data_IF_241762442775
#
_entry.id   IF_241762442775
#
_cell.length_a   1.000
_cell.length_b   1.000
_cell.length_c   1.000
_cell.angle_alpha   90.00
_cell.angle_beta   90.00
_cell.angle_gamma   90.00
#
_symmetry.space_group_name_H-M   'P 1'
#
loop_
_entity.id
_entity.type
_entity.pdbx_description
1 polymer ?
#
# COMPACT_ATOMS: atom_id res chain seq x y z
N UNK A 1 -52.24 55.92 9.49
CA UNK A 1 -50.58 55.23 9.58
C UNK A 1 -50.50 54.24 8.89
N UNK A 2 -49.39 53.66 7.88
CA UNK A 2 -48.64 52.44 8.04
C UNK A 2 -49.72 51.61 7.02
N UNK A 3 -50.08 51.78 5.59
CA UNK A 3 -49.96 51.13 4.32
C UNK A 3 -48.68 50.87 4.38
N UNK A 4 -47.81 49.94 3.54
CA UNK A 4 -46.70 49.58 2.44
C UNK A 4 -45.20 48.67 2.87
N UNK A 5 -45.64 48.84 4.75
CA UNK A 5 -44.05 48.64 5.27
C UNK A 5 -43.49 46.98 6.21
N UNK A 6 -44.67 45.95 5.83
CA UNK A 6 -45.08 44.69 6.07
C UNK A 6 -44.82 43.86 5.16
N UNK A 7 -45.49 43.95 3.71
CA UNK A 7 -44.84 42.48 3.19
C UNK A 7 -43.56 43.18 2.12
N UNK A 8 -42.28 43.17 2.40
CA UNK A 8 -40.89 43.22 1.79
C UNK A 8 -40.33 42.49 2.66
N UNK A 9 -39.32 42.26 2.50
CA UNK A 9 -38.27 41.10 2.86
C UNK A 9 -39.14 39.88 3.38
N UNK A 10 -40.00 39.36 3.35
CA UNK A 10 -39.54 37.78 2.05
C UNK A 10 -38.45 37.45 1.26
N UNK A 11 -37.90 36.32 1.06
CA UNK A 11 -36.21 36.03 1.38
C UNK A 11 -35.54 36.28 2.78
N UNK A 12 -35.85 36.40 4.09
CA UNK A 12 -34.35 35.49 4.81
C UNK A 12 -34.26 34.01 4.02
N UNK A 13 -33.15 34.63 3.29
CA UNK A 13 -32.79 33.42 2.51
C UNK A 13 -32.60 32.17 3.85
N UNK A 14 -32.98 31.26 3.36
CA UNK A 14 -32.97 29.79 3.76
C UNK A 14 -31.56 29.30 3.17
N UNK A 15 -30.24 29.99 4.36
CA UNK A 15 -29.14 29.27 3.65
C UNK A 15 -29.36 27.86 4.00
N UNK A 16 -29.94 26.89 2.91
CA UNK A 16 -29.50 25.49 2.99
C UNK A 16 -27.96 26.19 2.81
N UNK A 17 -27.12 25.60 3.80
CA UNK A 17 -25.99 24.83 3.20
C UNK A 17 -25.94 23.55 3.29
N UNK A 18 -26.30 23.82 1.73
CA UNK A 18 -25.15 22.92 0.98
C UNK A 18 -24.09 22.55 1.48
N UNK A 19 -23.89 21.59 2.74
CA UNK A 19 -23.04 21.00 2.95
C UNK A 19 -23.02 20.06 2.19
N UNK A 20 -22.05 20.46 0.93
CA UNK A 20 -21.47 19.49 0.62
C UNK A 20 -20.64 18.43 1.23
N UNK A 21 -21.30 17.03 1.27
CA UNK A 21 -20.37 16.25 1.87
C UNK A 21 -19.08 15.45 1.18
N UNK A 22 -18.24 16.67 1.00
CA UNK A 22 -17.22 16.30 0.54
C UNK A 22 -16.48 15.13 1.20
N UNK A 23 -16.96 13.59 1.07
CA UNK A 23 -16.75 12.35 1.35
C UNK A 23 -15.31 11.96 1.30
N UNK A 24 -14.56 12.35 2.24
CA UNK A 24 -12.94 12.14 2.24
C UNK A 24 -13.47 10.62 2.94
N UNK A 25 -12.38 9.82 2.40
CA UNK A 25 -12.26 8.40 2.76
C UNK A 25 -10.76 8.63 3.00
N UNK A 26 -10.46 7.37 4.07
CA UNK A 26 -8.79 6.99 4.28
C UNK A 26 -8.42 6.45 3.25
N UNK A 27 -7.19 6.97 2.85
CA UNK A 27 -5.97 6.82 2.01
C UNK A 27 -5.50 5.40 1.92
N UNK A 28 -4.95 4.59 1.10
CA UNK A 28 -4.45 3.36 1.23
C UNK A 28 -3.29 3.54 1.54
N UNK A 29 -2.33 3.34 2.57
CA UNK A 29 -1.15 3.09 3.48
C UNK A 29 -0.37 2.21 2.36
N UNK A 30 0.61 2.27 2.10
CA UNK A 30 1.76 1.33 1.58
C UNK A 30 2.87 1.33 2.36
N UNK A 31 3.80 0.52 3.07
CA UNK A 31 4.56 0.59 3.50
C UNK A 31 5.75 -0.20 3.20
N UNK A 32 6.81 0.59 2.80
CA UNK A 32 8.20 -0.57 2.01
C UNK A 32 9.01 -0.93 3.47
N UNK A 33 9.46 -1.97 3.62
CA UNK A 33 10.15 -2.59 5.25
C UNK A 33 11.33 -3.01 3.87
N UNK A 34 12.53 -3.05 4.59
CA UNK A 34 14.37 -3.37 3.97
C UNK A 34 14.75 -3.95 4.87
N UNK A 35 15.04 -5.22 5.02
CA UNK A 35 15.98 -5.99 5.61
C UNK A 35 17.74 -6.26 4.35
N UNK A 36 18.54 -5.78 5.35
CA UNK A 36 19.63 -5.38 5.34
C UNK A 36 20.20 -6.71 5.20
N UNK A 37 21.25 -7.93 4.52
CA UNK A 37 22.22 -8.50 4.58
C UNK A 37 23.72 -8.28 4.78
N UNK A 38 24.67 -7.59 5.49
CA UNK A 38 26.06 -7.24 5.07
C UNK A 38 26.73 -8.02 4.67
N UNK A 39 26.64 -9.52 5.12
CA UNK A 39 27.74 -10.63 4.69
C UNK A 39 26.73 -11.79 4.30
N UNK A 40 26.17 -11.18 3.25
CA UNK A 40 25.73 -12.27 2.87
C UNK A 40 26.74 -13.03 1.61
N UNK A 41 26.92 -14.11 1.25
CA UNK A 41 27.49 -14.77 0.43
C UNK A 41 26.58 -15.10 -0.74
N UNK A 42 27.66 -14.11 -1.87
CA UNK A 42 26.37 -14.00 -3.06
C UNK A 42 26.23 -14.95 -4.33
N UNK A 43 28.08 -15.65 -4.19
CA UNK A 43 28.14 -16.87 -4.65
C UNK A 43 27.70 -17.86 -4.67
N UNK A 44 26.98 -18.15 -3.06
CA UNK A 44 26.30 -19.28 -2.66
C UNK A 44 24.70 -19.04 -3.03
N UNK A 45 24.33 -17.77 -3.26
CA UNK A 45 23.50 -17.69 -3.46
C UNK A 45 22.80 -17.85 -5.38
N UNK A 46 23.69 -17.34 -5.54
CA UNK A 46 23.72 -17.81 -7.25
C UNK A 46 23.91 -19.09 -7.97
N UNK A 47 23.93 -20.53 -6.73
CA UNK A 47 24.17 -21.81 -6.85
C UNK A 47 22.66 -21.99 -6.80
N UNK A 48 22.17 -21.27 -6.01
CA UNK A 48 20.48 -22.04 -5.38
C UNK A 48 19.27 -21.30 -7.00
N UNK A 49 19.00 -22.60 -7.38
CA UNK A 49 18.14 -22.46 -8.47
C UNK A 49 16.71 -21.69 -7.81
N UNK A 50 15.63 -21.06 -8.51
CA UNK A 50 14.74 -20.32 -8.09
C UNK A 50 14.48 -19.38 -7.21
N UNK A 51 16.02 -19.05 -6.52
CA UNK A 51 16.17 -18.04 -5.75
C UNK A 51 15.36 -17.19 -5.24
N UNK A 52 14.46 -16.33 -6.50
CA UNK A 52 13.77 -15.58 -5.92
C UNK A 52 12.70 -15.95 -5.38
N UNK A 53 11.40 -16.91 -5.95
CA UNK A 53 10.43 -17.82 -5.27
C UNK A 53 10.76 -18.21 -3.99
N UNK A 54 11.96 -18.78 -3.84
CA UNK A 54 12.15 -19.44 -2.50
C UNK A 54 12.44 -17.93 -1.56
N UNK A 55 12.98 -17.40 -1.69
CA UNK A 55 12.72 -15.79 -0.62
C UNK A 55 11.80 -15.17 -0.99
N UNK A 56 11.04 -14.84 -2.24
CA UNK A 56 9.53 -14.40 -1.55
C UNK A 56 8.78 -15.08 -0.87
N UNK A 57 8.70 -16.52 -1.35
CA UNK A 57 7.73 -17.49 -0.18
C UNK A 57 8.39 -17.46 0.92
N UNK A 58 9.20 -17.25 1.25
CA UNK A 58 10.13 -17.67 3.10
C UNK A 58 9.29 -16.31 3.87
N UNK A 59 9.91 -14.50 3.09
CA UNK A 59 9.57 -13.04 3.51
C UNK A 59 7.90 -13.38 3.68
N UNK A 60 7.19 -13.67 2.22
CA UNK A 60 5.57 -13.91 2.89
C UNK A 60 5.04 -14.96 4.18
N UNK A 61 5.78 -16.12 3.99
CA UNK A 61 5.72 -16.37 5.60
C UNK A 61 5.42 -15.99 6.52
N UNK A 62 6.98 -15.08 6.79
CA UNK A 62 7.29 -14.30 7.80
C UNK A 62 6.21 -13.45 8.23
N UNK A 63 5.70 -12.30 7.00
CA UNK A 63 4.99 -11.61 7.35
C UNK A 63 3.44 -12.25 7.82
N UNK A 64 3.29 -13.44 7.26
CA UNK A 64 2.22 -14.01 7.38
C UNK A 64 2.03 -14.57 9.43
N UNK A 65 3.15 -14.63 9.42
CA UNK A 65 2.96 -14.83 11.02
C UNK A 65 3.26 -14.26 12.12
N UNK A 66 3.93 -12.63 11.60
CA UNK A 66 3.43 -11.35 11.70
C UNK A 66 2.27 -11.30 11.88
N UNK A 67 1.20 -11.48 10.80
CA UNK A 67 0.11 -10.76 10.73
C UNK A 67 -0.74 -11.54 11.71
N UNK A 68 -0.73 -12.72 11.96
CA UNK A 68 -1.41 -13.67 13.09
C UNK A 68 -1.48 -13.56 14.33
N UNK A 69 -0.43 -12.37 14.47
CA UNK A 69 -0.26 -11.74 16.13
C UNK A 69 -0.30 -10.63 15.99
N UNK A 70 -0.61 -9.93 15.20
CA UNK A 70 -0.70 -8.18 15.12
C UNK A 70 -1.11 -7.90 13.66
N UNK A 71 -2.60 -7.05 13.96
CA UNK A 71 -3.01 -7.41 12.73
C UNK A 71 -2.52 -5.96 11.51
N UNK A 72 -1.78 -6.17 10.90
CA UNK A 72 -0.52 -5.03 9.73
C UNK A 72 -1.13 -5.29 9.04
N UNK A 73 -1.48 -6.18 8.37
CA UNK A 73 -1.73 -6.22 6.70
C UNK A 73 -3.33 -5.72 6.74
N UNK A 74 -3.46 -4.39 6.07
CA UNK A 74 -4.38 -3.48 5.23
C UNK A 74 -5.40 -4.20 4.36
N UNK A 75 -6.34 -3.72 4.06
CA UNK A 75 -7.95 -3.87 3.82
C UNK A 75 -8.01 -3.25 2.27
N UNK A 76 -8.43 -3.12 1.36
CA UNK A 76 -9.13 -2.15 0.62
C UNK A 76 -10.80 -1.79 0.99
N UNK A 77 -10.83 -0.62 1.39
CA UNK A 77 -12.51 -0.30 1.30
C UNK A 77 -13.49 -1.15 0.71
N UNK A 78 -12.85 -1.62 -0.67
CA UNK A 78 -14.24 -2.90 -1.26
C UNK A 78 -13.81 -3.77 -0.94
N UNK A 79 -12.83 -4.70 -0.17
CA UNK A 79 -12.81 -5.60 0.21
C UNK A 79 -14.05 -6.18 1.28
N UNK A 80 -15.10 -7.28 0.84
CA UNK A 80 -15.95 -7.64 1.70
C UNK A 80 -15.27 -8.16 2.91
N UNK A 81 -15.78 -7.74 4.12
CA UNK A 81 -15.55 -8.89 5.30
C UNK A 81 -14.58 -10.13 4.60
N UNK A 82 -14.95 -11.18 4.73
CA UNK A 82 -15.29 -12.46 3.93
C UNK A 82 -14.22 -12.78 2.97
N UNK A 83 -13.87 -11.42 2.40
CA UNK A 83 -12.34 -11.83 1.77
C UNK A 83 -11.41 -11.20 2.52
N UNK A 84 -11.20 -10.98 3.65
CA UNK A 84 -10.07 -10.59 4.46
C UNK A 84 -9.21 -10.99 5.08
N UNK A 85 -8.85 -12.07 3.92
CA UNK A 85 -7.48 -13.10 4.12
C UNK A 85 -6.46 -12.12 3.89
N UNK A 86 -6.19 -11.68 5.24
CA UNK A 86 -5.00 -11.39 5.91
C UNK A 86 -3.69 -11.81 5.59
N UNK A 87 -3.47 -12.21 4.86
CA UNK A 87 -2.35 -12.96 4.66
C UNK A 87 -0.67 -12.02 3.81
N UNK A 88 -1.33 -10.46 4.19
CA UNK A 88 -0.44 -9.80 3.54
C UNK A 88 0.34 -10.10 1.82
N UNK A 89 -0.62 -10.79 1.30
CA UNK A 89 -0.51 -11.75 0.36
C UNK A 89 -0.43 -11.09 -1.17
N UNK A 90 -0.55 -9.51 -1.02
CA UNK A 90 -0.39 -8.94 -2.23
C UNK A 90 0.92 -8.21 -2.20
N UNK A 91 2.05 -8.20 -0.92
CA UNK A 91 2.70 -8.09 -0.91
C UNK A 91 3.95 -7.82 -1.61
N UNK A 92 4.41 -7.06 -2.56
CA UNK A 92 5.78 -7.24 -3.52
C UNK A 92 7.24 -7.53 -2.61
N UNK A 93 7.22 -8.94 -2.67
CA UNK A 93 9.08 -9.13 -2.16
C UNK A 93 9.89 -9.14 -3.51
N UNK A 94 10.93 -8.12 -3.62
CA UNK A 94 12.46 -8.14 -4.02
C UNK A 94 13.51 -8.52 -3.69
N UNK A 95 14.21 -9.11 -3.87
CA UNK A 95 15.66 -8.69 -3.69
C UNK A 95 16.69 -8.45 -4.66
N UNK A 96 17.54 -7.59 -3.65
CA UNK A 96 18.72 -6.80 -4.86
C UNK A 96 19.77 -7.87 -3.89
N UNK A 97 21.25 -7.40 -5.15
CA UNK A 97 22.38 -7.50 -4.90
C UNK A 97 23.25 -5.64 -4.61
N UNK A 98 23.68 -5.75 -3.83
CA UNK A 98 23.72 -3.87 -3.34
C UNK A 98 25.66 -3.51 -3.19
N UNK A 99 25.93 -4.36 -4.04
CA UNK A 99 27.87 -4.87 -3.68
C UNK A 99 27.73 -6.26 -3.79
N UNK A 100 29.67 -6.23 -3.61
CA UNK A 100 29.92 -7.78 -3.37
C UNK A 100 29.40 -8.56 -2.69
N UNK A 101 29.02 -8.39 -1.27
CA UNK A 101 29.01 -8.95 0.08
C UNK A 101 27.96 -8.46 0.85
N UNK A 102 26.73 -7.74 -0.11
CA UNK A 102 25.70 -7.12 0.56
C UNK A 102 24.65 -7.45 0.11
N UNK A 103 23.23 -8.02 0.29
CA UNK A 103 21.68 -8.37 -0.36
C UNK A 103 21.11 -7.55 0.69
N UNK A 104 20.19 -7.42 -0.29
CA UNK A 104 18.99 -6.40 0.36
C UNK A 104 17.67 -7.15 -0.04
N UNK A 105 16.59 -6.95 1.10
CA UNK A 105 15.54 -7.53 0.71
C UNK A 105 14.41 -6.68 0.92
N UNK A 106 13.64 -6.12 0.10
CA UNK A 106 12.76 -5.21 0.20
C UNK A 106 11.33 -5.70 0.19
N UNK A 107 10.55 -5.11 0.94
CA UNK A 107 8.94 -6.01 1.06
C UNK A 107 8.16 -4.69 0.94
N UNK A 108 7.43 -4.68 0.20
CA UNK A 108 6.21 -3.59 -0.05
C UNK A 108 5.17 -4.09 0.02
N UNK A 109 4.35 -3.56 1.10
CA UNK A 109 2.41 -4.00 1.39
C UNK A 109 1.81 -3.24 1.74
N UNK A 110 0.68 -3.20 1.47
CA UNK A 110 -0.63 -2.52 2.01
C UNK A 110 -0.59 -2.65 3.76
N UNK A 111 -0.80 -1.51 4.34
CA UNK A 111 -0.64 -1.94 5.52
C UNK A 111 -1.41 -1.21 6.13
N UNK A 112 -2.13 -1.86 7.40
CA UNK A 112 -3.03 -1.30 8.40
C UNK A 112 -2.91 -0.06 9.13
N UNK A 113 -3.41 1.03 9.42
CA UNK A 113 -3.09 2.08 9.80
C UNK A 113 -2.96 1.90 11.31
N UNK A 114 -1.94 2.44 11.93
CA UNK A 114 -1.29 2.37 13.60
C UNK A 114 -2.97 3.68 14.22
N UNK A 115 -2.50 2.61 15.27
CA UNK A 115 -2.21 1.77 16.29
C UNK A 115 -2.70 0.27 15.11
N UNK A 116 -1.94 -0.60 15.26
CA UNK A 116 -2.89 -1.73 14.92
C UNK A 116 -2.57 -2.77 15.96
N UNK A 117 -3.67 -3.76 16.41
CA UNK A 117 -3.90 -4.54 17.33
C UNK A 117 -3.21 -5.48 17.19
N UNK A 118 -2.94 -6.07 18.82
CA UNK A 118 -2.54 -7.59 18.82
C UNK A 118 -3.96 -8.68 18.43
N UNK A 119 -4.03 -9.30 17.95
CA UNK A 119 -4.78 -10.62 17.40
C UNK A 119 -5.91 -11.31 18.55
N UNK A 120 -4.88 -11.83 19.83
CA UNK A 120 -5.27 -12.12 21.19
C UNK A 120 -5.69 -11.35 22.54
N UNK A 121 -4.55 -10.43 22.54
CA UNK A 121 -4.80 -9.37 23.75
C UNK A 121 -5.07 -7.64 23.25
N UNK A 122 -5.36 -7.26 24.67
CA UNK A 122 -5.57 -5.72 24.20
C UNK A 122 -4.50 -4.95 24.32
N UNK A 123 -3.50 -5.62 23.08
CA UNK A 123 -2.45 -4.63 23.19
C UNK A 123 -2.37 -3.70 21.80
N UNK A 124 -1.81 -2.58 21.67
CA UNK A 124 -1.95 -1.60 20.56
C UNK A 124 -0.13 -1.38 19.83
N UNK A 125 0.42 -1.37 18.94
CA UNK A 125 1.90 -1.13 18.64
C UNK A 125 1.44 -0.58 17.58
N UNK A 126 3.27 -0.06 16.62
CA UNK A 126 2.58 0.32 15.25
C UNK A 126 3.64 -0.95 14.07
N UNK A 127 3.17 -0.71 12.89
CA UNK A 127 3.67 -1.71 12.15
C UNK A 127 5.28 -1.99 12.30
N UNK A 128 6.03 -0.73 12.34
CA UNK A 128 7.42 -0.34 12.24
C UNK A 128 7.86 -1.27 13.66
N UNK A 129 7.14 -1.04 14.56
CA UNK A 129 7.62 -1.93 15.90
C UNK A 129 7.16 -3.42 15.64
N UNK A 130 5.94 -3.98 15.60
CA UNK A 130 6.03 -5.07 15.34
C UNK A 130 6.96 -5.81 14.45
N UNK A 131 7.29 -5.30 13.25
CA UNK A 131 8.34 -6.02 12.25
C UNK A 131 9.42 -5.66 12.68
N UNK A 132 10.05 -4.81 13.53
CA UNK A 132 11.35 -5.03 14.15
C UNK A 132 11.23 -5.88 14.98
N UNK A 133 10.21 -5.99 16.01
CA UNK A 133 10.29 -7.01 16.45
C UNK A 133 10.39 -8.59 15.80
N UNK A 134 9.83 -8.64 15.41
CA UNK A 134 9.76 -9.83 14.02
C UNK A 134 11.20 -10.12 13.23
N UNK A 135 11.78 -8.83 13.21
CA UNK A 135 13.35 -8.59 12.96
C UNK A 135 14.57 -9.21 13.82
N UNK A 136 14.20 -8.69 14.92
CA UNK A 136 14.96 -9.28 16.25
C UNK A 136 14.79 -10.61 16.64
N UNK A 137 13.27 -11.01 16.81
CA UNK A 137 13.14 -12.61 16.78
C UNK A 137 13.36 -12.93 16.00
N UNK A 138 13.95 -12.95 14.57
CA UNK A 138 15.09 -13.99 13.84
C UNK A 138 13.48 -14.54 12.72
N UNK A 139 12.89 -13.87 12.83
CA UNK A 139 11.43 -14.38 12.04
C UNK A 139 11.78 -14.12 10.20
N UNK A 140 12.30 -13.19 10.18
CA UNK A 140 13.15 -13.21 8.83
C UNK A 140 14.25 -14.14 8.69
N UNK A 141 14.63 -14.79 8.97
CA UNK A 141 15.73 -16.08 8.91
C UNK A 141 15.04 -16.99 9.42
N UNK A 142 13.63 -17.73 9.78
CA UNK A 142 13.07 -18.62 10.40
C UNK A 142 13.12 -20.03 8.98
N UNK A 143 13.43 -19.77 7.44
CA UNK A 143 13.57 -20.55 6.33
C UNK A 143 14.65 -21.46 6.57
N UNK A 144 15.00 -22.32 6.00
CA UNK A 144 16.64 -22.30 6.45
C UNK A 144 17.06 -22.41 4.87
N UNK A 145 16.11 -21.31 4.39
CA UNK A 145 16.76 -20.73 2.65
C UNK A 145 16.98 -19.64 2.97
N UNK A 146 16.67 -18.60 3.90
CA UNK A 146 17.08 -17.29 4.14
C UNK A 146 18.54 -17.25 5.11
N UNK A 147 18.78 -18.33 5.42
CA UNK A 147 19.78 -18.71 6.49
C UNK A 147 21.32 -18.22 5.81
N UNK A 148 21.16 -18.61 4.18
CA UNK A 148 22.13 -18.07 3.08
C UNK A 148 22.92 -17.20 3.02
N UNK A 149 21.68 -15.90 3.19
CA UNK A 149 22.40 -14.69 3.73
C UNK A 149 22.65 -14.38 4.79
N UNK A 150 23.04 -15.45 6.11
CA UNK A 150 23.77 -15.18 7.10
C UNK A 150 22.48 -14.07 7.64
N UNK A 151 23.40 -13.45 8.74
CA UNK A 151 22.72 -11.92 10.25
C UNK A 151 21.78 -11.14 9.21
N UNK A 152 20.59 -10.89 9.92
CA UNK A 152 20.42 -9.48 9.27
C UNK A 152 21.36 -8.30 10.00
N UNK A 153 20.81 -7.35 9.34
CA UNK A 153 21.59 -5.93 10.28
C UNK A 153 20.42 -5.75 11.32
N UNK A 154 20.26 -5.61 12.31
CA UNK A 154 19.58 -5.19 13.42
C UNK A 154 18.73 -4.02 13.12
N UNK A 155 18.88 -3.04 12.59
CA UNK A 155 18.05 -1.85 11.82
C UNK A 155 17.72 -2.18 10.70
N UNK A 156 15.78 -2.27 10.33
CA UNK A 156 14.86 -2.42 9.85
C UNK A 156 14.75 -0.36 8.94
N UNK A 157 15.08 -0.64 7.72
CA UNK A 157 14.49 0.11 7.07
C UNK A 157 13.29 -0.06 6.62
N UNK A 158 12.49 1.62 7.27
CA UNK A 158 11.05 1.57 7.31
C UNK A 158 10.59 2.95 6.28
N UNK A 159 10.01 2.70 4.79
CA UNK A 159 8.92 4.02 3.93
C UNK A 159 7.95 3.69 4.05
N UNK A 160 6.99 4.71 4.44
CA UNK A 160 5.58 4.66 4.09
C UNK A 160 5.15 5.88 3.09
N UNK A 161 3.94 5.60 2.43
CA UNK A 161 3.76 6.61 1.80
C UNK A 161 1.75 6.00 1.57
N UNK A 162 1.13 7.26 1.09
CA UNK A 162 -0.67 6.99 1.32
C UNK A 162 -0.54 7.17 -0.18
N UNK A 163 -2.06 6.33 -0.81
CA UNK A 163 -2.41 6.47 -1.97
C UNK A 163 -3.84 6.53 -2.16
N UNK A 164 -4.49 7.30 -3.29
CA UNK A 164 -5.76 7.07 -3.14
C UNK A 164 -6.30 6.22 -4.47
N UNK A 165 -7.39 5.98 -4.43
CA UNK A 165 -7.72 5.16 -5.72
C UNK A 165 -8.29 6.44 -7.01
N UNK A 166 -8.25 5.77 -8.47
CA UNK A 166 -8.21 6.78 -9.71
C UNK A 166 -9.39 6.85 -9.04
N UNK A 167 -9.58 8.36 -9.77
CA UNK A 167 -10.62 9.68 -9.60
C UNK A 167 -10.56 9.82 -8.43
N UNK A 168 -9.81 9.96 -7.03
CA UNK A 168 -9.70 10.86 -5.79
C UNK A 168 -8.03 10.95 -5.70
N UNK A 169 -8.23 12.47 -5.06
CA UNK A 169 -6.62 13.26 -4.91
C UNK A 169 -6.62 13.03 -3.21
N UNK A 170 -5.50 13.04 -3.01
CA UNK A 170 -4.84 12.85 -1.72
C UNK A 170 -4.81 13.52 -1.41
N UNK A 171 -5.78 14.56 0.29
CA UNK A 171 -5.67 15.35 1.26
C UNK A 171 -5.24 15.49 2.47
N UNK A 172 -4.88 16.42 3.21
CA UNK A 172 -4.47 16.16 4.77
C UNK A 172 -3.39 15.09 4.31
N UNK A 173 -2.72 14.65 3.45
CA UNK A 173 -1.09 13.86 3.34
C UNK A 173 -1.98 12.34 3.63
N UNK A 174 -3.16 11.61 3.75
CA UNK A 174 -3.30 10.50 4.49
C UNK A 174 -5.19 10.50 4.54
N UNK A 175 -5.69 11.18 3.93
CA UNK A 175 -7.39 11.21 3.23
C UNK A 175 -6.84 11.12 1.41
N UNK A 176 -8.44 11.00 0.77
CA UNK A 176 -8.53 10.94 -0.61
C UNK A 176 -9.93 11.49 -0.41
N UNK A 177 -9.91 12.44 -1.61
CA UNK A 177 -10.97 12.84 -1.85
C UNK A 177 -11.58 12.38 -3.17
N UNK A 178 -12.76 12.55 -3.17
CA UNK A 178 -13.77 12.07 -4.97
C UNK A 178 -13.65 13.50 -5.51
N UNK A 179 -12.73 13.30 -6.68
CA UNK A 179 -13.17 14.46 -7.57
C UNK A 179 -14.37 14.26 -8.74
N UNK A 180 -15.22 15.46 -8.20
CA UNK A 180 -16.43 14.95 -9.06
C UNK A 180 -16.38 15.50 -10.21
N UNK A 181 -15.14 15.57 -10.87
CA UNK A 181 -15.19 16.26 -12.34
C UNK A 181 -14.77 14.79 -13.35
N UNK A 182 -14.58 14.05 -13.27
CA UNK A 182 -14.23 12.60 -13.93
C UNK A 182 -15.13 12.01 -13.77
N UNK A 183 -16.44 12.10 -13.63
CA UNK A 183 -17.64 11.42 -14.05
C UNK A 183 -18.70 11.48 -15.31
N UNK A 184 -17.77 12.50 -16.16
CA UNK A 184 -18.47 13.15 -17.46
C UNK A 184 -17.13 13.46 -18.26
N UNK A 185 -16.89 12.27 -18.51
CA UNK A 185 -15.48 12.29 -19.59
C UNK A 185 -16.22 10.63 -20.41
N UNK A 186 -16.96 11.06 -21.41
CA UNK A 186 -17.02 9.27 -21.78
C UNK A 186 -16.09 8.86 -22.14
N UNK A 187 -15.41 7.51 -22.22
CA UNK A 187 -14.48 7.15 -23.06
C UNK A 187 -14.67 7.08 -24.48
N UNK A 188 -14.19 8.08 -25.22
CA UNK A 188 -13.92 8.17 -26.77
C UNK A 188 -13.10 6.94 -27.05
N UNK A 189 -14.11 5.54 -27.50
CA UNK A 189 -13.82 4.73 -27.99
C UNK A 189 -12.66 5.52 -28.88
N UNK A 190 -11.24 4.96 -28.71
CA UNK A 190 -10.31 4.69 -30.90
C UNK A 190 -11.40 4.74 -31.45
N UNK A 191 -11.90 5.53 -32.65
CA UNK A 191 -12.53 5.73 -33.69
C UNK A 191 -11.48 5.01 -34.35
N UNK A 192 -11.29 3.81 -34.59
CA UNK A 192 -10.68 3.50 -35.96
C UNK A 192 -10.35 4.17 -36.98
N UNK A 193 -9.53 4.83 -36.95
CA UNK A 193 -9.19 5.26 -38.26
C UNK A 193 -8.18 4.44 -39.65
N UNK A 194 -8.93 3.43 -39.91
CA UNK A 194 -7.81 2.29 -40.55
C UNK A 194 -6.40 3.63 -40.78
N UNK A 195 -5.24 3.13 -40.66
CA UNK A 195 -3.77 3.59 -41.21
C UNK A 195 -4.03 3.23 -42.92
N UNK A 196 -3.76 4.33 -43.96
CA UNK A 196 -3.45 3.66 -45.12
C UNK A 196 -2.41 3.35 -45.08
N UNK A 197 -2.66 1.98 -45.84
CA UNK A 197 -1.37 0.93 -45.80
C UNK A 197 -0.30 1.53 -47.32
N UNK A 198 -0.52 2.85 -47.98
CA UNK A 198 0.25 3.33 -48.70
C UNK A 198 1.49 4.17 -48.86
N UNK A 199 2.45 3.82 -47.58
CA UNK A 199 3.16 4.63 -47.23
C UNK A 199 4.43 4.06 -47.05
N UNK A 200 3.93 2.22 -46.99
CA UNK A 200 5.13 1.66 -46.31
C UNK A 200 5.90 0.42 -47.66
N UNK A 201 6.01 1.43 -48.79
CA UNK A 201 7.23 0.72 -50.17
C UNK A 201 7.24 2.31 -50.54
N UNK A 202 8.56 2.86 -50.02
CA UNK A 202 9.47 3.20 -50.36
C UNK A 202 10.47 4.10 -49.48
N UNK A 203 11.99 3.49 -49.80
CA UNK A 203 13.13 3.31 -48.95
C UNK A 203 13.82 2.80 -47.79
#
# INVERSE_FOLDING_TARGET
MIRIAVLLLFSFAFSVHAQSNDVTVPAVRVVRLQVEYRNASISDLQKIHKWNAIMRNSVLASLKFINKHWLICGGSPSDTPSFSNADCGKAQVTGEIVGGNHYRINVTLIAERDPVKNAKVEATSTVYAVAHIGLKGGIFQYTNALKVLGKPEPKLSFDEAFFCYRGATLVDTDKCRKDRRLRDSPLLDSVETPIPLDNLLAL
#
